data_IF_287361431635
#
_entry.id   IF_287361431635
#
_cell.length_a   1.000
_cell.length_b   1.000
_cell.length_c   1.000
_cell.angle_alpha   90.00
_cell.angle_beta   90.00
_cell.angle_gamma   90.00
#
_symmetry.space_group_name_H-M   'P 1'
#
loop_
_entity.id
_entity.type
_entity.pdbx_description
1 polymer ?
#
# COMPACT_ATOMS: atom_id res chain seq x y z
N UNK A 1 10.96 -2.02 13.05
CA UNK A 1 9.72 -1.22 13.23
C UNK A 1 9.28 -0.88 12.46
N UNK A 2 7.90 -1.36 12.68
CA UNK A 2 6.94 -1.70 11.83
C UNK A 2 5.72 -0.88 12.03
N UNK A 3 4.90 -0.10 10.98
CA UNK A 3 3.89 0.75 11.11
C UNK A 3 2.78 -0.10 10.08
N UNK A 4 1.97 -0.43 10.30
CA UNK A 4 0.50 -1.00 9.52
C UNK A 4 -0.70 -0.50 10.20
N UNK A 5 -1.52 0.32 8.93
CA UNK A 5 -2.69 0.84 9.09
C UNK A 5 -3.48 0.65 8.39
N UNK A 6 -5.42 0.37 8.54
CA UNK A 6 -6.34 0.73 6.84
C UNK A 6 -6.97 1.81 7.60
N UNK A 7 -7.02 2.74 6.94
CA UNK A 7 -7.81 3.86 7.24
C UNK A 7 -8.89 4.59 6.43
N UNK A 8 -10.30 4.82 6.85
CA UNK A 8 -10.93 5.01 6.15
C UNK A 8 -11.25 6.80 5.39
N UNK A 9 -10.04 7.72 6.37
CA UNK A 9 -9.37 9.17 6.25
C UNK A 9 -8.51 9.08 4.92
N UNK A 10 -8.45 10.16 4.21
CA UNK A 10 -6.97 10.44 3.52
C UNK A 10 -5.41 10.34 3.92
N UNK A 11 -5.09 9.52 3.01
CA UNK A 11 -3.56 9.45 3.49
C UNK A 11 -3.08 10.13 3.53
N UNK A 12 -2.05 10.47 5.02
CA UNK A 12 -1.01 11.45 4.96
C UNK A 12 -0.19 10.81 4.78
N UNK A 13 0.72 11.15 3.04
CA UNK A 13 1.83 10.57 2.91
C UNK A 13 3.26 11.00 3.85
N UNK A 14 3.30 12.14 4.09
CA UNK A 14 4.51 12.72 5.37
C UNK A 14 4.44 12.33 6.07
N UNK A 15 3.40 11.68 6.67
CA UNK A 15 3.51 10.90 8.52
C UNK A 15 4.00 9.62 7.83
N UNK A 16 3.78 9.08 6.67
CA UNK A 16 4.13 7.46 6.53
C UNK A 16 5.51 7.71 6.53
N UNK A 17 6.26 8.41 5.73
CA UNK A 17 8.00 8.99 5.61
C UNK A 17 8.45 9.15 7.09
N UNK A 18 7.97 10.02 7.90
CA UNK A 18 7.99 10.51 8.77
C UNK A 18 8.36 9.07 10.11
N UNK A 19 7.17 8.41 9.86
CA UNK A 19 7.06 6.98 10.58
C UNK A 19 8.17 6.26 10.70
N UNK A 20 9.24 5.51 9.20
CA UNK A 20 10.22 5.16 8.66
C UNK A 20 11.32 5.72 9.09
N UNK A 21 11.72 7.14 9.48
CA UNK A 21 12.69 7.68 9.65
C UNK A 21 13.50 7.46 10.73
N UNK A 22 15.02 6.94 10.70
CA UNK A 22 15.70 6.81 11.70
C UNK A 22 16.93 7.06 10.72
N UNK A 23 18.10 7.67 12.19
CA UNK A 23 19.23 7.90 11.99
C UNK A 23 20.73 7.12 11.42
N UNK A 24 19.63 5.30 11.59
CA UNK A 24 20.31 4.65 11.44
C UNK A 24 20.26 3.73 9.25
N UNK A 25 19.06 4.85 9.14
CA UNK A 25 19.08 4.52 7.53
C UNK A 25 19.53 5.62 6.55
N UNK A 26 20.35 5.43 5.53
CA UNK A 26 20.80 6.81 4.89
C UNK A 26 19.63 6.41 3.59
N UNK A 27 18.72 5.96 3.39
CA UNK A 27 18.01 5.62 2.46
C UNK A 27 16.14 5.27 2.72
N UNK A 28 15.30 5.98 2.39
CA UNK A 28 13.63 6.04 2.83
C UNK A 28 13.43 6.60 1.14
N UNK A 29 12.09 4.89 0.81
CA UNK A 29 11.81 5.01 -0.47
C UNK A 29 10.08 4.57 -0.07
N UNK A 30 9.51 5.04 -0.57
CA UNK A 30 8.17 4.96 -0.44
C UNK A 30 7.32 4.82 -2.51
N UNK A 31 6.60 3.71 -2.00
CA UNK A 31 5.39 3.85 -3.32
C UNK A 31 4.49 4.53 -3.18
N UNK A 32 3.76 4.87 -3.55
CA UNK A 32 2.50 5.85 -3.58
C UNK A 32 1.38 5.31 -4.42
N UNK A 33 0.53 4.69 -4.06
CA UNK A 33 -0.93 4.85 -4.85
C UNK A 33 -1.87 5.02 -5.51
N UNK A 34 -2.15 5.73 -6.44
CA UNK A 34 -3.17 6.51 -6.55
C UNK A 34 -4.49 5.90 -7.68
N UNK A 35 -5.79 6.42 -7.29
CA UNK A 35 -6.84 6.06 -8.10
C UNK A 35 -6.71 6.83 -9.72
N UNK A 36 -6.42 5.74 -10.49
CA UNK A 36 -6.14 6.16 -12.41
C UNK A 36 -7.93 6.35 -12.52
N UNK A 37 -7.96 7.35 -14.03
CA UNK A 37 -8.91 7.21 -14.26
C UNK A 37 -9.24 5.96 -15.40
N UNK A 38 -8.95 5.36 -15.74
CA UNK A 38 -8.95 4.25 -16.75
C UNK A 38 -8.48 2.72 -16.01
N UNK A 39 -9.13 1.64 -16.69
CA UNK A 39 -8.78 0.33 -16.05
C UNK A 39 -8.61 -0.61 -17.21
N UNK A 40 -7.87 -1.67 -17.92
CA UNK A 40 -8.06 -1.81 -18.50
C UNK A 40 -8.82 -1.39 -20.18
N UNK A 41 -8.59 -0.19 -20.70
CA UNK A 41 -8.84 0.78 -21.41
C UNK A 41 -10.13 1.44 -21.33
N UNK A 42 -10.96 1.18 -20.05
CA UNK A 42 -12.31 1.76 -19.93
C UNK A 42 -12.23 2.71 -18.76
N UNK A 43 -12.95 3.77 -19.33
CA UNK A 43 -13.13 5.26 -18.30
C UNK A 43 -13.85 4.84 -16.76
N UNK A 44 -12.69 4.78 -15.62
CA UNK A 44 -13.12 4.79 -14.14
C UNK A 44 -13.66 5.64 -13.68
N UNK A 45 -14.70 5.97 -12.59
CA UNK A 45 -15.42 7.22 -12.15
C UNK A 45 -14.66 7.29 -10.98
N UNK A 46 -14.85 6.19 -10.15
CA UNK A 46 -14.15 5.61 -8.74
C UNK A 46 -13.72 4.26 -8.33
N UNK A 47 -13.31 3.74 -7.18
CA UNK A 47 -12.96 2.92 -6.74
C UNK A 47 -13.70 2.78 -5.32
N UNK A 48 -14.05 1.62 -4.44
CA UNK A 48 -14.30 1.46 -3.63
C UNK A 48 -13.77 0.20 -2.94
N UNK A 49 -13.07 0.27 -1.63
CA UNK A 49 -12.52 -1.06 -0.68
C UNK A 49 -12.91 -1.21 0.35
N UNK A 50 -13.42 -2.38 0.69
CA UNK A 50 -13.80 -2.99 1.79
C UNK A 50 -12.67 -4.21 2.49
N UNK A 51 -12.61 -4.31 3.39
CA UNK A 51 -11.45 -4.96 4.49
C UNK A 51 -12.65 -5.31 5.77
N UNK A 52 -11.76 -6.33 5.77
CA UNK A 52 -11.55 -6.88 7.29
C UNK A 52 -10.81 -6.76 8.06
N UNK A 53 -10.31 -5.73 8.59
CA UNK A 53 -9.49 -4.36 9.13
C UNK A 53 -8.27 -5.91 9.84
N UNK A 54 -8.68 -7.08 10.73
CA UNK A 54 -7.78 -7.55 11.76
C UNK A 54 -7.63 -8.45 10.67
N UNK A 55 -7.79 -9.09 9.85
CA UNK A 55 -7.85 -9.88 8.84
C UNK A 55 -6.40 -9.57 8.07
N UNK A 56 -6.63 -8.33 7.41
CA UNK A 56 -5.88 -7.34 5.93
C UNK A 56 -4.63 -7.09 6.91
N UNK A 57 -4.85 -6.74 8.49
CA UNK A 57 -3.51 -6.05 9.10
C UNK A 57 -2.56 -7.08 9.65
N UNK A 58 -3.00 -8.49 9.60
CA UNK A 58 -2.31 -9.49 10.11
C UNK A 58 -1.93 -10.31 8.51
N UNK A 59 -2.34 -10.15 7.70
CA UNK A 59 -1.76 -10.25 6.11
C UNK A 59 -0.63 -9.73 5.88
N UNK A 60 -0.77 -8.43 6.03
CA UNK A 60 0.11 -7.29 5.42
C UNK A 60 1.01 -7.47 6.84
N UNK A 61 1.09 -7.98 8.17
CA UNK A 61 2.26 -8.53 8.57
C UNK A 61 3.09 -9.69 8.47
N UNK A 62 2.52 -10.42 7.95
CA UNK A 62 3.24 -11.50 6.85
C UNK A 62 3.78 -10.96 5.73
N UNK A 63 3.56 -10.30 5.19
CA UNK A 63 4.27 -9.48 3.89
C UNK A 63 5.55 -8.47 4.17
N UNK A 64 5.21 -8.21 5.68
CA UNK A 64 6.31 -7.19 6.04
C UNK A 64 7.43 -8.19 6.80
N UNK A 65 6.79 -9.40 7.55
CA UNK A 65 7.95 -10.08 7.89
C UNK A 65 8.99 -10.90 6.74
N UNK A 66 8.54 -11.06 5.72
CA UNK A 66 8.94 -12.04 4.93
C UNK A 66 9.69 -10.86 3.89
N UNK A 67 9.46 -9.55 4.07
CA UNK A 67 10.34 -8.53 3.42
C UNK A 67 11.50 -8.42 4.41
N UNK A 68 11.61 -8.45 6.18
CA UNK A 68 12.60 -8.65 7.02
C UNK A 68 13.36 -9.30 6.95
N UNK A 69 12.86 -10.87 6.60
CA UNK A 69 13.59 -12.04 6.26
C UNK A 69 14.68 -11.68 5.17
N UNK A 70 13.60 -11.52 4.05
CA UNK A 70 15.13 -11.09 2.33
C UNK A 70 15.85 -10.34 2.89
N UNK A 71 15.72 -9.00 3.28
CA UNK A 71 16.76 -7.91 3.70
C UNK A 71 16.45 -7.93 5.12
N UNK A 72 17.35 -8.63 6.04
CA UNK A 72 17.49 -8.52 7.14
C UNK A 72 18.53 -7.25 7.96
N UNK A 73 18.94 -6.43 6.64
CA UNK A 73 19.06 -4.96 6.80
C UNK A 73 17.67 -3.75 7.00
N UNK A 74 16.74 -4.04 6.80
CA UNK A 74 15.81 -3.47 6.15
C UNK A 74 15.41 -2.74 7.94
N UNK A 75 15.41 -1.43 7.76
CA UNK A 75 15.07 -0.99 10.05
C UNK A 75 13.95 -0.51 9.57
N UNK A 76 12.89 -0.29 8.47
CA UNK A 76 11.59 0.27 9.11
C UNK A 76 10.72 0.27 7.93
N UNK A 77 9.55 -0.21 8.21
CA UNK A 77 8.24 -0.52 6.83
C UNK A 77 6.92 0.41 7.76
N UNK A 78 6.50 1.02 6.27
CA UNK A 78 4.83 1.45 6.87
C UNK A 78 4.55 1.36 5.86
N UNK A 79 3.21 0.90 6.32
CA UNK A 79 1.90 0.43 5.06
C UNK A 79 0.84 1.44 5.67
N UNK A 80 -0.07 1.99 4.66
CA UNK A 80 -1.04 2.45 4.82
C UNK A 80 -1.89 2.17 3.64
N UNK A 81 -2.98 1.50 4.10
CA UNK A 81 -4.06 0.78 3.04
C UNK A 81 -5.70 2.06 3.15
N UNK A 82 -6.05 2.73 2.59
CA UNK A 82 -7.21 3.31 2.11
C UNK A 82 -8.71 2.20 2.18
N UNK A 83 -9.62 2.21 2.86
CA UNK A 83 -10.75 1.69 2.68
C UNK A 83 -11.61 2.78 2.42
N UNK A 84 -12.87 2.50 1.92
CA UNK A 84 -14.11 3.02 1.52
C UNK A 84 -14.26 3.48 0.16
N UNK A 85 -14.84 5.02 -0.09
CA UNK A 85 -14.76 5.47 -1.35
C UNK A 85 -13.88 6.61 -1.26
N UNK A 86 -13.06 5.66 -2.91
CA UNK A 86 -12.05 6.70 -3.44
C UNK A 86 -12.38 7.57 -4.83
N UNK A 87 -11.94 9.01 -4.50
CA UNK A 87 -11.82 9.24 -6.06
C UNK A 87 -10.74 9.39 -7.07
N UNK A 88 -11.13 9.81 -7.82
CA UNK A 88 -9.66 10.06 -8.85
C UNK A 88 -8.71 10.74 -8.18
N UNK A 89 -7.37 10.12 -8.46
CA UNK A 89 -6.24 11.27 -8.19
C UNK A 89 -6.38 10.86 -6.41
N UNK A 90 -7.01 10.04 -5.68
CA UNK A 90 -6.62 9.77 -4.12
C UNK A 90 -5.48 8.93 -4.01
N UNK A 91 -4.69 9.44 -2.75
CA UNK A 91 -4.04 8.04 -2.56
C UNK A 91 -4.60 6.68 -1.94
N UNK A 92 -4.71 5.35 -2.78
CA UNK A 92 -5.07 4.55 -1.51
C UNK A 92 -4.50 3.56 -0.63
N UNK A 93 -2.80 3.33 -1.12
CA UNK A 93 -1.69 3.16 -0.47
C UNK A 93 -0.48 3.57 -0.52
N UNK A 94 0.15 3.67 0.43
CA UNK A 94 1.60 3.78 0.81
C UNK A 94 2.51 2.61 1.21
N UNK A 95 3.41 2.72 0.72
CA UNK A 95 4.21 1.69 1.17
C UNK A 95 5.72 2.32 1.46
N UNK A 96 6.21 2.56 2.27
CA UNK A 96 7.76 3.44 3.17
C UNK A 96 8.17 2.12 3.62
N UNK A 97 10.29 2.34 3.15
CA UNK A 97 10.66 1.51 3.90
C UNK A 97 11.94 2.45 4.25
N UNK A 98 12.40 2.32 5.25
CA UNK A 98 13.92 2.48 5.50
C UNK A 98 15.36 1.30 5.20
N UNK A 99 16.21 1.81 4.49
CA UNK A 99 17.53 1.22 4.61
C UNK A 99 18.73 1.73 4.58
N UNK A 100 20.29 1.15 5.14
CA UNK A 100 20.94 1.81 5.26
C UNK A 100 21.79 2.67 3.87
N UNK A 101 21.40 1.59 2.53
CA UNK A 101 21.57 2.02 1.25
C UNK A 101 20.59 1.84 0.45
N UNK A 102 20.38 2.38 -0.72
CA UNK A 102 19.10 2.69 -1.90
C UNK A 102 19.18 1.87 -2.11
N UNK A 103 19.97 0.78 -2.35
CA UNK A 103 19.59 -0.55 -3.47
C UNK A 103 18.38 -1.39 -2.86
N UNK A 104 18.97 -1.48 -1.31
CA UNK A 104 17.61 -2.60 -1.09
C UNK A 104 16.55 -2.03 -1.10
N UNK A 105 16.70 -0.33 -0.79
CA UNK A 105 14.80 0.24 -0.42
C UNK A 105 14.08 0.31 -1.59
N UNK A 106 14.76 0.30 -2.68
CA UNK A 106 13.97 -0.08 -3.55
C UNK A 106 13.62 -1.28 -4.07
N UNK A 107 14.14 -2.70 -3.69
CA UNK A 107 13.83 -4.37 -3.94
C UNK A 107 12.66 -4.38 -2.93
N UNK A 108 13.32 -3.86 -1.74
CA UNK A 108 12.20 -3.95 -1.06
C UNK A 108 10.65 -3.47 -0.78
N UNK A 109 10.80 -2.51 -1.13
CA UNK A 109 9.66 -1.62 -1.66
C UNK A 109 8.86 -2.36 -2.58
N UNK A 110 8.97 -2.31 -3.53
CA UNK A 110 8.96 -3.34 -4.45
C UNK A 110 8.00 -4.39 -4.14
N UNK A 111 8.83 -5.52 -3.95
CA UNK A 111 8.60 -6.93 -3.09
C UNK A 111 7.08 -6.67 -2.01
N UNK A 112 7.01 -5.57 -1.41
CA UNK A 112 5.91 -5.61 -0.05
C UNK A 112 4.84 -5.08 -1.30
N UNK A 113 4.42 -3.96 -2.26
CA UNK A 113 3.92 -3.48 -3.01
C UNK A 113 2.87 -5.01 -3.99
N UNK A 114 3.90 -5.71 -4.68
CA UNK A 114 3.91 -6.84 -4.88
C UNK A 114 2.81 -8.00 -4.74
N UNK A 115 3.30 -7.98 -3.25
CA UNK A 115 3.13 -9.06 -2.53
C UNK A 115 1.59 -9.04 -1.97
N UNK A 116 1.76 -7.59 -1.73
CA UNK A 116 0.28 -7.59 -0.79
C UNK A 116 -0.95 -7.24 -1.86
N UNK A 117 -0.79 -6.44 -2.78
CA UNK A 117 -1.68 -7.08 -4.35
C UNK A 117 -2.15 -8.11 -4.21
N UNK A 118 -1.34 -9.17 -3.99
CA UNK A 118 -1.69 -11.08 -4.52
C UNK A 118 -2.38 -11.24 -3.32
N UNK A 119 -1.75 -10.99 -2.17
CA UNK A 119 -2.28 -11.77 -0.60
C UNK A 119 -2.90 -11.37 0.01
N UNK A 120 -3.16 -9.81 0.29
CA UNK A 120 -3.63 -9.27 0.99
C UNK A 120 -5.39 -9.09 0.94
N UNK A 121 -6.28 -9.64 1.58
CA UNK A 121 -7.45 -9.28 1.08
C UNK A 121 -8.24 -8.28 1.70
N UNK A 122 -8.22 -7.45 0.42
CA UNK A 122 -9.02 -6.06 0.77
C UNK A 122 -9.89 -6.14 -0.72
N UNK A 123 -11.16 -5.86 -0.76
CA UNK A 123 -12.46 -6.19 -1.79
C UNK A 123 -11.95 -4.88 -2.61
N UNK A 124 -11.92 -4.96 -3.91
CA UNK A 124 -11.64 -3.59 -4.88
C UNK A 124 -13.19 -3.61 -5.67
N UNK A 125 -14.03 -2.82 -5.54
CA UNK A 125 -14.72 -2.25 -6.42
C UNK A 125 -14.54 -1.25 -7.27
N UNK A 126 -14.30 -1.20 -8.55
CA UNK A 126 -14.45 -0.54 -9.56
C UNK A 126 -15.56 -0.03 -10.25
N UNK A 127 -15.83 1.37 -10.73
CA UNK A 127 -16.85 1.93 -10.78
C UNK A 127 -16.34 2.78 -12.32
N UNK A 128 -17.33 2.40 -13.01
CA UNK A 128 -17.17 2.32 -14.25
C UNK A 128 -18.16 3.85 -14.92
N UNK A 129 -17.56 4.77 -15.79
CA UNK A 129 -18.46 5.84 -16.45
C UNK A 129 -19.69 5.32 -17.19
N UNK A 130 -19.58 3.96 -17.63
CA UNK A 130 -20.87 3.61 -18.43
C UNK A 130 -21.62 2.59 -17.58
N UNK A 131 -21.37 3.03 -16.15
CA UNK A 131 -22.68 2.74 -15.12
C UNK A 131 -22.01 1.01 -14.52
N UNK A 132 -20.88 0.02 -14.86
CA UNK A 132 -20.83 -0.92 -14.57
C UNK A 132 -20.22 -1.34 -13.68
N UNK A 133 -19.51 -2.43 -12.73
CA UNK A 133 -18.88 -2.39 -11.72
C UNK A 133 -18.42 -3.60 -12.25
N UNK A 134 -17.01 -4.09 -10.93
CA UNK A 134 -16.09 -4.83 -11.37
C UNK A 134 -15.74 -5.47 -9.44
N UNK A 135 -15.77 -6.47 -9.42
CA UNK A 135 -15.33 -6.49 -8.04
C UNK A 135 -14.09 -7.61 -8.19
N UNK A 136 -13.08 -6.99 -7.35
CA UNK A 136 -11.75 -8.05 -6.82
C UNK A 136 -11.57 -8.39 -5.61
N UNK A 137 -10.83 -9.46 -4.99
CA UNK A 137 -10.17 -9.47 -3.72
C UNK A 137 -9.57 -9.04 -3.26
N UNK A 138 -8.74 -8.46 -4.10
CA UNK A 138 -7.41 -8.28 -3.61
C UNK A 138 -7.08 -6.73 -4.34
N UNK A 139 -6.38 -5.75 -3.62
CA UNK A 139 -6.52 -4.68 -3.85
C UNK A 139 -5.02 -4.27 -5.25
#
# INVERSE_FOLDING_TARGET
>A
MTHLSITDQPIDVAAALAAVQTTAAGAVNAFVGTVRNQSGGRPVRRLHYESYDSMALTQLGHVVAQAYEKWPMLQAVAVVHRKGTLELGDVAVVVAVATPHRAESFTACQFIIDTLKQVVTIWKREEYEDGTEWVAAHP
#
